data_IF_596082951367
#
_entry.id   IF_596082951367
#
_cell.length_a   1.000
_cell.length_b   1.000
_cell.length_c   1.000
_cell.angle_alpha   90.00
_cell.angle_beta   90.00
_cell.angle_gamma   90.00
#
_symmetry.space_group_name_H-M   'P 1'
#
loop_
_entity.id
_entity.type
_entity.pdbx_description
1 polymer ?
#
# COMPACT_ATOMS: atom_id res chain seq x y z
N UNK A 1 -6.68 -7.78 25.75
CA UNK A 1 -7.31 -8.85 24.97
C UNK A 1 -6.07 -8.42 23.92
N UNK A 2 -5.37 -9.20 23.05
CA UNK A 2 -4.27 -9.41 22.07
C UNK A 2 -3.59 -8.78 21.64
N UNK A 3 -2.50 -8.40 21.50
CA UNK A 3 -1.49 -7.93 20.69
C UNK A 3 -1.36 -8.81 19.51
N UNK A 4 -1.69 -8.15 18.49
CA UNK A 4 -1.38 -8.86 16.63
C UNK A 4 -0.80 -7.73 16.34
N UNK A 5 1.13 -7.86 16.01
CA UNK A 5 2.07 -7.87 15.96
C UNK A 5 1.81 -7.62 14.28
N UNK A 6 2.33 -6.77 13.40
CA UNK A 6 2.60 -6.46 13.02
C UNK A 6 4.05 -7.64 11.47
N UNK A 7 3.57 -8.77 11.40
CA UNK A 7 4.79 -9.58 10.40
C UNK A 7 4.06 -9.76 9.28
N UNK A 8 4.29 -9.78 8.39
CA UNK A 8 4.86 -10.60 7.18
C UNK A 8 5.07 -8.92 6.01
N UNK A 9 6.15 -8.42 5.92
CA UNK A 9 5.93 -7.92 4.35
C UNK A 9 7.88 -8.17 3.47
N UNK A 10 8.35 -9.28 4.32
CA UNK A 10 9.96 -9.26 3.86
C UNK A 10 9.86 -10.90 3.17
N UNK A 11 8.96 -11.07 2.42
CA UNK A 11 8.79 -12.14 1.40
C UNK A 11 8.21 -11.88 0.08
N UNK A 12 7.29 -10.35 0.07
CA UNK A 12 6.98 -10.16 -0.91
C UNK A 12 7.76 -9.92 -2.07
N UNK A 13 8.82 -9.17 -1.77
CA UNK A 13 9.97 -8.68 -2.50
C UNK A 13 10.14 -9.35 -3.48
N UNK A 14 10.51 -10.61 -3.66
CA UNK A 14 11.87 -11.89 -4.31
C UNK A 14 10.71 -12.25 -5.50
N UNK A 15 9.33 -12.20 -5.48
CA UNK A 15 8.26 -12.64 -6.65
C UNK A 15 8.52 -11.98 -8.19
N UNK A 16 8.22 -10.37 -7.32
CA UNK A 16 8.25 -9.83 -7.78
C UNK A 16 9.37 -8.75 -9.45
N UNK A 17 10.34 -9.30 -9.07
CA UNK A 17 11.56 -9.14 -10.17
C UNK A 17 11.21 -9.91 -11.67
N UNK A 18 10.45 -10.64 -12.10
CA UNK A 18 9.91 -11.51 -13.11
C UNK A 18 9.07 -11.15 -14.08
N UNK A 19 8.46 -9.78 -13.91
CA UNK A 19 7.06 -9.40 -14.84
C UNK A 19 8.20 -8.53 -15.79
N UNK A 20 8.51 -9.08 -17.15
CA UNK A 20 9.15 -8.19 -18.22
C UNK A 20 8.69 -6.78 -18.36
N UNK A 21 9.41 -5.86 -19.07
CA UNK A 21 8.67 -4.42 -19.04
C UNK A 21 7.74 -4.58 -20.54
N UNK A 22 7.97 -5.53 -21.37
CA UNK A 22 6.96 -5.96 -22.43
C UNK A 22 5.31 -6.77 -21.89
N UNK A 23 5.45 -6.91 -21.15
CA UNK A 23 4.08 -7.19 -20.63
C UNK A 23 3.66 -6.67 -19.26
N UNK A 24 4.76 -5.58 -18.90
CA UNK A 24 4.33 -4.82 -17.99
C UNK A 24 3.46 -3.24 -18.46
N UNK A 25 1.90 -3.93 -18.85
CA UNK A 25 1.20 -2.41 -19.25
C UNK A 25 1.17 -1.34 -18.14
N UNK A 26 1.41 -1.66 -16.93
CA UNK A 26 1.29 -0.50 -15.87
C UNK A 26 2.26 0.38 -16.04
N UNK A 27 3.40 -0.07 -16.32
CA UNK A 27 4.48 0.61 -16.11
C UNK A 27 4.82 1.63 -17.61
N UNK A 28 4.29 0.94 -19.19
CA UNK A 28 3.81 1.28 -20.31
C UNK A 28 3.05 2.75 -20.13
N UNK A 29 1.92 2.79 -19.46
CA UNK A 29 0.92 3.64 -19.24
C UNK A 29 1.00 4.86 -18.42
N UNK A 30 1.92 4.35 -17.33
CA UNK A 30 1.83 4.89 -15.89
C UNK A 30 3.33 5.56 -15.57
N UNK A 31 4.44 4.58 -16.23
CA UNK A 31 5.84 5.07 -15.91
C UNK A 31 6.30 4.24 -14.63
N UNK A 32 5.76 3.67 -14.05
CA UNK A 32 5.70 2.63 -12.44
C UNK A 32 5.34 1.38 -12.78
N UNK A 33 4.95 0.22 -12.00
CA UNK A 33 5.07 -0.85 -11.63
C UNK A 33 3.76 -0.87 -11.10
N UNK A 34 2.73 -1.63 -11.15
CA UNK A 34 1.71 -1.99 -10.47
C UNK A 34 2.33 -2.46 -9.16
N UNK A 35 3.14 -3.16 -8.99
CA UNK A 35 3.33 -3.77 -7.49
C UNK A 35 3.89 -2.28 -6.89
N UNK A 36 4.52 -1.41 -7.10
CA UNK A 36 4.95 0.09 -6.80
C UNK A 36 3.78 0.75 -6.33
N UNK A 37 2.57 0.51 -6.79
CA UNK A 37 1.62 1.29 -6.38
C UNK A 37 1.24 1.30 -5.29
N UNK A 38 1.69 2.18 -3.86
CA UNK A 38 0.65 2.02 -2.55
C UNK A 38 -0.97 2.74 -2.76
N UNK A 39 -1.21 1.60 -2.61
CA UNK A 39 -2.75 2.02 -2.39
C UNK A 39 -3.49 2.24 -1.08
N UNK A 40 -2.78 2.16 -0.07
CA UNK A 40 -2.70 2.04 1.35
C UNK A 40 -3.11 3.62 1.62
N UNK A 41 -3.33 4.23 1.53
CA UNK A 41 -3.60 5.63 2.08
C UNK A 41 -3.42 5.89 3.62
N UNK A 42 -2.67 6.49 4.06
CA UNK A 42 -2.53 6.61 5.87
C UNK A 42 -2.88 7.94 5.88
N UNK A 43 -3.21 7.80 7.46
CA UNK A 43 -3.95 9.42 7.62
C UNK A 43 -2.08 9.65 8.57
N UNK A 44 -2.21 10.87 7.62
CA UNK A 44 -0.80 12.02 7.73
C UNK A 44 -0.46 12.21 9.13
N UNK A 45 -1.16 12.46 10.37
CA UNK A 45 -1.76 12.27 11.55
C UNK A 45 -1.05 11.11 12.45
N UNK A 46 -1.07 9.99 12.20
CA UNK A 46 -1.06 8.74 13.22
C UNK A 46 -1.07 7.75 12.58
N UNK A 47 -0.21 7.91 10.96
CA UNK A 47 -0.15 6.63 9.85
C UNK A 47 -0.69 5.25 10.10
N UNK A 48 -1.41 5.64 10.84
CA UNK A 48 -2.83 4.11 10.54
C UNK A 48 -3.32 4.42 8.88
N UNK A 49 -3.79 2.68 8.87
CA UNK A 49 -4.74 2.75 7.41
C UNK A 49 -6.16 3.68 7.97
N UNK A 50 -6.12 4.48 6.48
CA UNK A 50 -7.66 5.15 6.79
C UNK A 50 -8.47 4.12 6.01
N UNK A 51 -9.92 3.92 6.37
CA UNK A 51 -10.96 2.86 6.23
C UNK A 51 -11.29 2.83 4.77
N UNK A 52 -12.05 2.03 4.08
CA UNK A 52 -12.61 2.15 2.79
C UNK A 52 -13.53 3.57 2.43
N UNK A 53 -14.01 3.86 3.55
CA UNK A 53 -14.43 5.56 3.18
C UNK A 53 -13.45 6.89 3.58
N UNK A 54 -12.56 6.37 2.89
CA UNK A 54 -11.54 7.52 3.58
C UNK A 54 -11.29 8.09 4.69
N UNK A 55 -11.75 7.49 5.67
CA UNK A 55 -12.28 8.30 7.13
C UNK A 55 -10.77 7.40 8.06
N UNK A 56 -9.78 8.34 9.01
CA UNK A 56 -9.63 7.93 9.75
C UNK A 56 -10.34 8.22 11.31
N UNK A 57 -10.27 6.90 12.29
CA UNK A 57 -10.38 6.24 13.47
C UNK A 57 -9.62 7.74 14.71
N UNK A 58 -8.34 8.31 13.81
CA UNK A 58 -7.72 9.11 14.80
C UNK A 58 -8.60 10.45 15.28
N UNK A 59 -9.65 11.03 15.15
CA UNK A 59 -10.79 11.87 15.20
C UNK A 59 -10.36 13.16 15.00
N UNK A 60 -8.76 13.68 14.67
CA UNK A 60 -8.06 14.87 13.93
C UNK A 60 -7.70 14.41 12.62
N UNK A 61 -7.89 13.55 11.98
CA UNK A 61 -7.68 13.58 10.02
C UNK A 61 -9.75 13.80 9.86
N UNK A 62 -10.79 14.24 10.48
CA UNK A 62 -11.49 14.31 9.68
C UNK A 62 -11.46 15.89 9.56
N UNK A 63 -11.62 16.13 7.98
CA UNK A 63 -12.05 16.84 7.68
C UNK A 63 -13.45 17.82 7.86
#
# INVERSE_FOLDING_TARGET
MTKRDSKTDENKKELVSAVPIEIDTHFKLFGKHMWEIEYNEKCPLCEKKIDEFGFCACEACAG
#
